data_IF_409813905655
#
_entry.id   IF_409813905655
#
_cell.length_a   1.000
_cell.length_b   1.000
_cell.length_c   1.000
_cell.angle_alpha   90.00
_cell.angle_beta   90.00
_cell.angle_gamma   90.00
#
_symmetry.space_group_name_H-M   'P 1'
#
loop_
_entity.id
_entity.type
_entity.pdbx_description
1 polymer ?
#
# COMPACT_ATOMS: atom_id res chain seq x y z
N UNK A 1 -2.48 -41.95 19.49
CA UNK A 1 -1.79 -40.72 18.80
C UNK A 1 -3.03 -39.75 18.82
N UNK A 2 -3.38 -38.55 19.49
CA UNK A 2 -4.04 -37.96 19.62
C UNK A 2 -4.29 -37.23 18.41
N UNK A 3 -5.46 -37.51 17.38
CA UNK A 3 -5.06 -36.19 16.33
C UNK A 3 -5.58 -35.00 16.67
N UNK A 4 -5.12 -34.07 16.98
CA UNK A 4 -5.01 -32.18 17.21
C UNK A 4 -6.06 -32.42 16.04
N UNK A 5 -7.52 -32.07 15.59
CA UNK A 5 -7.85 -31.13 14.88
C UNK A 5 -7.47 -29.77 14.83
N UNK A 6 -7.47 -29.26 14.07
CA UNK A 6 -7.48 -27.32 13.97
C UNK A 6 -8.66 -27.16 14.58
N UNK A 7 -8.57 -26.08 15.40
CA UNK A 7 -9.64 -25.84 16.39
C UNK A 7 -10.97 -24.78 15.47
N UNK A 8 -10.99 -25.43 14.47
CA UNK A 8 -12.48 -25.71 13.81
C UNK A 8 -13.75 -26.33 15.56
N UNK A 9 -14.36 -25.27 15.77
CA UNK A 9 -15.47 -25.92 16.59
C UNK A 9 -16.21 -26.41 15.90
N UNK A 10 -15.95 -27.87 15.99
CA UNK A 10 -17.50 -28.80 15.41
C UNK A 10 -18.40 -28.67 16.87
N UNK A 11 -19.04 -27.41 16.69
CA UNK A 11 -19.97 -27.46 17.85
C UNK A 11 -21.63 -27.34 16.91
N UNK A 12 -22.43 -28.07 17.66
CA UNK A 12 -23.89 -28.54 17.76
C UNK A 12 -24.94 -27.87 17.07
N UNK A 13 -24.75 -26.92 16.36
CA UNK A 13 -25.75 -26.23 15.10
C UNK A 13 -25.02 -24.68 14.39
N UNK A 14 -24.52 -24.74 13.83
CA UNK A 14 -24.57 -24.59 12.46
C UNK A 14 -24.70 -22.87 12.03
N UNK A 15 -23.71 -22.02 12.15
CA UNK A 15 -23.62 -21.17 11.57
C UNK A 15 -23.45 -21.13 9.91
N UNK A 16 -24.87 -21.17 8.90
CA UNK A 16 -23.96 -21.10 7.49
C UNK A 16 -23.37 -20.44 7.22
N UNK A 17 -22.41 -19.30 7.79
CA UNK A 17 -21.71 -18.36 7.69
C UNK A 17 -20.53 -18.58 8.60
N UNK A 18 -19.18 -18.45 8.33
CA UNK A 18 -18.38 -18.22 9.39
C UNK A 18 -18.09 -16.56 9.15
N UNK A 19 -18.07 -16.09 10.78
CA UNK A 19 -17.84 -14.87 11.37
C UNK A 19 -16.70 -14.06 10.65
N UNK A 20 -16.75 -13.20 9.81
CA UNK A 20 -15.51 -12.96 8.90
C UNK A 20 -14.63 -12.02 10.40
N UNK A 21 -12.89 -12.33 10.07
CA UNK A 21 -11.75 -12.10 10.23
C UNK A 21 -12.16 -10.41 10.36
N UNK A 22 -11.41 -9.26 11.06
CA UNK A 22 -10.91 -8.41 10.90
C UNK A 22 -9.97 -8.08 10.05
N UNK A 23 -9.57 -7.15 9.17
CA UNK A 23 -8.18 -6.98 8.16
C UNK A 23 -8.34 -5.79 7.99
N UNK A 24 -6.96 -5.23 7.79
CA UNK A 24 -6.83 -3.83 6.97
C UNK A 24 -7.15 -4.18 5.50
N UNK A 25 -8.00 -2.95 4.98
CA UNK A 25 -8.10 -2.92 3.72
C UNK A 25 -6.75 -2.91 2.87
N UNK A 26 -6.91 -3.32 1.90
CA UNK A 26 -5.72 -3.12 0.48
C UNK A 26 -5.71 -2.04 0.03
N UNK A 27 -5.15 -0.50 0.12
CA UNK A 27 -5.41 0.97 -0.19
C UNK A 27 -4.71 0.59 -1.61
N UNK A 28 -4.08 0.17 -2.52
CA UNK A 28 -3.46 -0.21 -3.50
C UNK A 28 -3.94 -1.23 -4.45
N UNK A 29 -5.30 -1.65 -4.02
CA UNK A 29 -6.21 -2.11 -5.38
C UNK A 29 -6.53 -1.82 -6.37
N UNK A 30 -7.20 -0.43 -6.04
CA UNK A 30 -7.49 0.54 -7.25
C UNK A 30 -6.96 1.28 -8.58
N UNK A 31 -5.54 0.92 -7.96
CA UNK A 31 -4.50 1.18 -8.79
C UNK A 31 -3.94 2.91 -9.22
N UNK A 32 -4.85 3.59 -7.83
CA UNK A 32 -4.84 5.22 -7.79
C UNK A 32 -3.80 5.92 -7.44
N UNK A 33 -2.84 4.70 -6.11
CA UNK A 33 -1.96 5.30 -5.25
C UNK A 33 -0.76 5.20 -5.86
N UNK A 34 -0.38 4.13 -6.84
CA UNK A 34 0.91 4.35 -7.57
C UNK A 34 0.86 3.81 -8.92
N UNK A 35 2.08 4.08 -9.89
CA UNK A 35 2.00 3.63 -10.86
C UNK A 35 2.85 2.19 -10.99
N UNK A 36 2.48 2.04 -12.36
CA UNK A 36 2.60 0.48 -12.68
C UNK A 36 3.32 1.11 -14.35
N UNK A 37 4.51 2.20 -14.50
CA UNK A 37 5.44 2.16 -15.88
C UNK A 37 6.29 1.99 -15.36
N UNK A 38 6.75 0.76 -16.04
CA UNK A 38 8.04 -0.47 -15.98
C UNK A 38 8.40 -0.69 -17.12
N UNK A 39 9.54 -1.29 -17.27
CA UNK A 39 9.86 -1.33 -18.68
C UNK A 39 10.49 -3.10 -17.81
N UNK A 40 10.04 -4.25 -19.21
CA UNK A 40 10.67 -5.23 -18.53
C UNK A 40 11.88 -5.81 -20.03
N UNK A 41 12.75 -6.00 -19.68
CA UNK A 41 14.51 -6.23 -19.74
C UNK A 41 14.56 -7.55 -19.50
N UNK A 42 15.31 -7.99 -20.17
CA UNK A 42 16.24 -9.18 -20.19
C UNK A 42 17.03 -9.67 -18.38
N UNK A 43 17.37 -8.65 -18.35
CA UNK A 43 18.01 -8.35 -16.71
C UNK A 43 17.24 -7.98 -15.60
N UNK A 44 15.45 -8.22 -15.94
CA UNK A 44 15.03 -7.64 -14.86
C UNK A 44 13.79 -6.60 -15.12
N UNK A 45 12.87 -6.43 -14.55
CA UNK A 45 12.04 -5.27 -14.41
C UNK A 45 13.04 -3.51 -13.79
N UNK A 46 12.58 -2.20 -14.53
CA UNK A 46 13.25 -1.31 -14.59
C UNK A 46 12.28 -0.27 -14.39
N UNK A 47 12.14 0.99 -13.83
CA UNK A 47 11.82 2.00 -13.93
C UNK A 47 12.64 3.34 -14.56
N UNK A 48 12.53 3.21 -15.70
CA UNK A 48 13.47 4.77 -16.23
C UNK A 48 13.43 6.11 -15.72
N UNK A 49 14.08 6.74 -15.59
CA UNK A 49 14.07 7.98 -14.89
C UNK A 49 15.46 8.53 -15.65
N UNK A 50 14.85 9.33 -16.52
CA UNK A 50 15.39 10.70 -17.29
C UNK A 50 16.07 11.70 -16.73
N UNK A 51 17.38 12.25 -16.82
CA UNK A 51 18.37 13.29 -16.44
C UNK A 51 17.69 14.48 -16.56
N UNK A 52 17.21 15.25 -15.50
CA UNK A 52 16.59 16.70 -15.92
C UNK A 52 17.89 17.86 -16.28
N UNK A 53 18.29 18.29 -17.70
CA UNK A 53 19.13 18.91 -18.18
C UNK A 53 18.39 20.66 -17.94
N UNK A 54 19.09 21.53 -17.49
CA UNK A 54 18.79 22.77 -16.97
C UNK A 54 18.55 23.43 -18.22
N UNK A 55 17.22 24.40 -18.52
CA UNK A 55 17.35 24.99 -19.77
C UNK A 55 17.33 26.66 -19.53
N UNK A 56 18.25 26.87 -20.34
CA UNK A 56 18.84 28.46 -20.20
C UNK A 56 18.22 28.98 -21.42
N UNK A 57 17.99 30.48 -20.89
CA UNK A 57 17.44 31.51 -22.37
C UNK A 57 18.57 31.15 -23.24
N UNK A 58 17.92 31.19 -24.29
CA UNK A 58 18.34 31.15 -25.68
C UNK A 58 18.63 32.73 -25.88
N UNK A 59 19.58 32.99 -26.67
CA UNK A 59 19.90 34.17 -27.35
C UNK A 59 19.29 34.06 -28.87
N UNK A 60 17.81 34.72 -29.19
CA UNK A 60 17.12 35.03 -30.37
C UNK A 60 18.97 34.56 -31.69
N UNK A 61 18.19 33.58 -32.35
CA UNK A 61 19.17 33.68 -33.95
C UNK A 61 20.49 32.94 -33.88
N UNK A 62 20.54 32.68 -32.51
CA UNK A 62 22.13 31.56 -32.19
C UNK A 62 21.33 29.81 -32.59
N UNK A 63 22.63 29.17 -32.48
CA UNK A 63 21.93 27.35 -32.56
C UNK A 63 21.31 27.09 -31.04
N UNK A 64 20.83 25.82 -31.60
CA UNK A 64 20.79 25.16 -29.78
C UNK A 64 22.01 24.62 -29.38
N UNK A 65 21.85 24.50 -28.08
CA UNK A 65 23.00 24.12 -27.44
C UNK A 65 22.56 22.82 -26.99
N UNK A 66 23.35 22.07 -27.68
CA UNK A 66 23.25 20.31 -27.65
C UNK A 66 23.18 20.06 -25.92
N UNK A 67 22.65 19.46 -25.75
CA UNK A 67 22.46 18.71 -23.96
C UNK A 67 22.57 17.10 -24.25
N UNK A 68 23.69 16.38 -23.91
CA UNK A 68 23.73 15.30 -23.62
C UNK A 68 22.81 14.76 -22.51
N UNK A 69 21.52 13.99 -22.79
CA UNK A 69 20.51 13.33 -22.17
C UNK A 69 21.26 11.56 -21.65
N UNK A 70 21.00 12.04 -20.28
CA UNK A 70 20.89 10.30 -19.33
C UNK A 70 20.50 10.10 -18.74
N UNK A 71 19.98 8.87 -19.09
CA UNK A 71 18.96 7.90 -18.69
C UNK A 71 19.71 7.29 -16.97
N UNK A 72 18.57 6.70 -15.77
CA UNK A 72 19.04 5.84 -14.74
C UNK A 72 18.16 5.00 -14.97
N UNK A 73 18.27 3.53 -14.71
CA UNK A 73 17.50 2.57 -14.67
C UNK A 73 17.27 1.86 -13.50
N UNK A 74 16.12 2.19 -12.65
CA UNK A 74 15.82 1.86 -11.48
C UNK A 74 15.41 0.74 -10.95
N UNK A 75 16.24 -0.84 -10.70
CA UNK A 75 15.53 -1.78 -10.22
C UNK A 75 14.43 -1.65 -9.62
N UNK A 76 12.92 -2.46 -10.23
CA UNK A 76 11.85 -3.41 -8.90
C UNK A 76 11.93 -4.73 -8.97
N UNK A 77 12.90 -5.31 -7.55
CA UNK A 77 13.12 -6.70 -7.41
C UNK A 77 11.63 -7.27 -6.94
N UNK A 78 11.36 -8.36 -7.36
CA UNK A 78 9.90 -9.05 -7.32
C UNK A 78 10.69 -10.01 -6.01
N UNK A 79 10.80 -9.65 -4.93
CA UNK A 79 11.16 -10.57 -3.86
C UNK A 79 10.20 -10.80 -2.35
N UNK A 80 8.90 -10.04 -2.73
CA UNK A 80 7.99 -10.01 -1.93
C UNK A 80 6.86 -10.65 -2.15
N UNK A 81 6.99 -12.47 -1.45
CA UNK A 81 6.39 -13.35 -1.74
C UNK A 81 5.32 -13.75 -0.71
N UNK A 82 4.13 -13.56 -0.90
CA UNK A 82 2.81 -13.35 -0.18
C UNK A 82 1.98 -15.45 -0.39
N UNK A 83 2.25 -15.99 0.91
CA UNK A 83 1.84 -17.46 0.29
C UNK A 83 0.68 -17.82 1.41
N UNK A 84 -0.68 -18.69 1.34
CA UNK A 84 -1.36 -19.38 2.01
C UNK A 84 -1.13 -20.75 1.46
N UNK A 85 -1.63 -21.78 2.37
CA UNK A 85 -1.81 -23.01 2.19
C UNK A 85 -2.82 -23.04 3.93
N UNK A 86 -4.15 -23.47 3.08
CA UNK A 86 -4.91 -23.94 4.13
C UNK A 86 -5.11 -25.57 3.63
N UNK A 87 -5.44 -26.12 4.90
CA UNK A 87 -5.94 -27.34 4.34
C UNK A 87 -7.31 -27.93 5.07
N UNK A 88 -7.70 -28.24 4.68
CA UNK A 88 -9.32 -28.85 4.80
C UNK A 88 -9.55 -30.25 4.76
N UNK A 89 -9.81 -30.74 6.30
CA UNK A 89 -10.23 -32.30 5.85
C UNK A 89 -11.68 -32.58 5.36
N UNK A 90 -12.34 -33.70 4.61
CA UNK A 90 -13.40 -34.63 4.42
C UNK A 90 -14.27 -33.97 5.27
N UNK A 91 -13.89 -34.87 6.57
CA UNK A 91 -14.88 -35.36 7.38
C UNK A 91 -15.10 -33.94 8.17
N UNK A 92 -14.36 -32.60 8.24
CA UNK A 92 -14.63 -31.39 8.34
C UNK A 92 -16.04 -30.70 7.52
N UNK A 93 -15.47 -30.99 6.45
CA UNK A 93 -16.37 -30.20 5.60
C UNK A 93 -17.90 -30.87 5.14
N UNK A 94 -17.83 -32.32 5.78
CA UNK A 94 -19.16 -32.99 5.81
C UNK A 94 -20.04 -32.65 6.67
N UNK A 95 -19.25 -32.33 7.70
CA UNK A 95 -19.68 -31.74 9.11
C UNK A 95 -20.31 -30.68 8.95
N UNK A 96 -20.19 -29.54 8.00
CA UNK A 96 -20.47 -28.02 8.02
C UNK A 96 -21.23 -27.93 6.82
N UNK A 97 -22.51 -27.59 6.61
CA UNK A 97 -23.48 -26.80 5.57
C UNK A 97 -23.06 -25.93 4.80
N UNK A 98 -21.69 -25.41 5.46
CA UNK A 98 -20.90 -23.93 4.82
C UNK A 98 -20.35 -24.39 3.95
N UNK A 99 -19.79 -23.95 2.82
CA UNK A 99 -18.56 -24.14 1.99
C UNK A 99 -17.61 -23.71 2.55
N UNK A 100 -16.58 -25.16 3.02
CA UNK A 100 -15.59 -24.21 4.25
C UNK A 100 -14.23 -23.93 3.02
N UNK A 101 -14.34 -24.53 1.63
CA UNK A 101 -13.24 -24.08 1.04
C UNK A 101 -13.23 -22.89 0.42
N UNK A 102 -14.64 -22.56 0.11
CA UNK A 102 -14.92 -20.96 -0.61
C UNK A 102 -14.36 -19.78 0.65
N UNK A 103 -15.13 -20.07 1.54
CA UNK A 103 -14.95 -18.87 2.89
C UNK A 103 -13.66 -19.45 3.44
N UNK A 104 -12.54 -20.34 2.97
CA UNK A 104 -10.82 -20.49 3.58
C UNK A 104 -10.80 -19.92 2.35
N UNK A 105 -11.04 -19.37 1.14
CA UNK A 105 -10.20 -19.00 -0.36
C UNK A 105 -10.17 -17.64 -0.09
N UNK A 106 -11.82 -16.62 0.26
CA UNK A 106 -11.95 -15.29 0.63
C UNK A 106 -11.55 -15.19 2.12
N UNK A 107 -11.01 -15.63 2.86
CA UNK A 107 -10.40 -15.35 3.94
C UNK A 107 -8.88 -15.27 3.61
N UNK A 108 -8.10 -16.15 2.95
CA UNK A 108 -7.12 -16.58 2.24
C UNK A 108 -6.52 -15.10 1.51
N UNK A 109 -7.39 -14.92 0.66
CA UNK A 109 -7.70 -13.81 -0.16
C UNK A 109 -7.23 -12.40 0.68
N UNK A 110 -8.24 -12.18 1.38
CA UNK A 110 -7.81 -10.91 2.36
C UNK A 110 -6.72 -11.06 3.03
N UNK A 111 -6.44 -11.68 3.62
CA UNK A 111 -4.88 -12.12 4.38
C UNK A 111 -3.65 -11.52 3.61
N UNK A 112 -3.69 -12.13 2.19
CA UNK A 112 -2.73 -12.04 1.42
C UNK A 112 -2.55 -10.41 0.86
N UNK A 113 -4.33 -9.97 0.88
CA UNK A 113 -4.59 -8.34 0.18
C UNK A 113 -3.42 -7.30 1.31
N UNK A 114 -3.58 -7.66 2.80
CA UNK A 114 -3.44 -7.10 3.90
C UNK A 114 -1.97 -6.96 3.94
N UNK A 115 -1.46 -8.02 4.14
CA UNK A 115 -0.03 -8.79 3.82
C UNK A 115 0.78 -7.57 2.63
N UNK A 116 0.20 -8.03 1.86
CA UNK A 116 0.66 -7.20 0.40
C UNK A 116 0.87 -5.26 0.56
N UNK A 117 -0.59 -5.02 1.02
CA UNK A 117 -0.45 -3.21 1.45
C UNK A 117 0.66 -3.05 2.26
N UNK A 118 0.25 -3.91 3.56
CA UNK A 118 1.29 -3.58 4.71
C UNK A 118 2.56 -3.32 4.72
N UNK A 119 3.02 -4.16 3.47
CA UNK A 119 4.53 -4.19 2.70
C UNK A 119 4.99 -3.09 1.91
N UNK A 120 3.81 -2.76 1.12
CA UNK A 120 3.98 -1.71 0.31
C UNK A 120 3.73 -0.21 1.01
N UNK A 121 2.80 -0.02 1.95
CA UNK A 121 3.30 1.07 3.21
C UNK A 121 5.17 1.16 3.29
N UNK A 122 5.45 0.00 3.93
CA UNK A 122 6.82 -0.30 4.78
C UNK A 122 7.22 0.33 3.53
N UNK A 123 7.51 0.16 2.44
CA UNK A 123 8.42 0.44 1.62
C UNK A 123 7.98 2.13 1.39
N UNK A 124 7.06 2.26 1.58
CA UNK A 124 6.95 3.85 0.94
C UNK A 124 7.21 4.52 2.13
N UNK A 125 7.11 4.37 3.27
CA UNK A 125 7.54 5.25 4.64
C UNK A 125 9.00 4.65 4.70
N UNK A 126 9.85 3.72 4.58
CA UNK A 126 11.03 3.51 4.89
C UNK A 126 12.17 3.71 3.10
N UNK A 127 11.50 4.31 2.12
CA UNK A 127 12.07 4.45 1.53
C UNK A 127 12.00 6.07 1.03
N UNK A 128 11.10 6.70 1.35
CA UNK A 128 10.15 8.18 1.58
C UNK A 128 11.14 8.67 2.26
N UNK A 129 11.22 10.41 1.31
CA UNK A 129 11.87 11.27 2.16
C UNK A 129 11.30 11.96 3.25
N UNK A 130 12.11 12.11 4.27
CA UNK A 130 11.68 12.64 6.06
C UNK A 130 10.54 13.82 5.28
N UNK A 131 9.31 13.96 6.60
CA UNK A 131 8.64 15.11 6.34
C UNK A 131 9.36 16.54 6.81
N UNK A 132 8.55 17.79 6.38
CA UNK A 132 9.35 18.99 6.83
C UNK A 132 9.16 19.43 8.03
N UNK A 133 8.24 18.74 8.89
CA UNK A 133 8.25 19.30 10.15
C UNK A 133 8.31 18.63 11.53
N UNK A 134 8.59 18.29 12.79
CA UNK A 134 8.43 17.77 13.44
C UNK A 134 7.34 17.84 14.61
N UNK A 135 6.23 18.85 14.43
CA UNK A 135 5.17 18.71 14.98
C UNK A 135 4.08 17.84 15.10
N UNK A 136 3.42 17.55 16.03
CA UNK A 136 2.42 16.28 16.09
C UNK A 136 1.27 17.80 15.42
N UNK A 137 0.42 16.78 14.83
CA UNK A 137 -0.85 16.95 14.21
C UNK A 137 -2.03 17.14 15.65
N UNK A 138 -2.85 18.46 15.62
CA UNK A 138 -3.67 18.75 16.13
C UNK A 138 -4.69 19.90 15.68
N UNK A 139 -6.47 19.95 16.00
CA UNK A 139 -7.25 20.07 15.05
C UNK A 139 -6.59 21.96 14.81
N UNK A 140 -6.28 22.39 15.94
CA UNK A 140 -5.96 23.80 15.59
C UNK A 140 -4.41 24.28 14.67
N UNK A 141 -3.37 22.74 14.70
CA UNK A 141 -2.51 23.21 13.41
C UNK A 141 -2.35 22.45 12.26
N UNK A 142 -3.13 21.49 12.23
CA UNK A 142 -3.84 20.30 11.20
C UNK A 142 -3.33 21.11 9.68
N UNK A 143 -4.26 22.44 9.29
CA UNK A 143 -4.11 22.98 7.85
C UNK A 143 -2.54 23.38 7.74
N UNK A 144 -1.98 23.90 8.86
CA UNK A 144 -0.66 24.17 8.63
C UNK A 144 0.09 23.53 8.14
N UNK A 145 0.11 22.07 9.05
CA UNK A 145 1.18 21.03 8.84
C UNK A 145 0.68 20.44 6.91
N UNK A 146 0.00 20.44 6.77
CA UNK A 146 -0.19 19.41 4.96
C UNK A 146 -0.48 21.02 4.51
N UNK A 147 -0.43 22.39 4.41
CA UNK A 147 0.20 22.91 3.68
C UNK A 147 1.66 23.24 3.34
N UNK A 148 2.28 23.27 4.66
CA UNK A 148 3.94 22.98 4.97
C UNK A 148 4.29 22.15 4.07
N UNK A 149 3.68 21.02 4.52
CA UNK A 149 4.78 19.48 3.35
C UNK A 149 4.60 19.64 2.06
N UNK A 150 3.15 20.31 1.81
CA UNK A 150 2.77 20.38 0.48
C UNK A 150 3.66 21.60 -0.35
N UNK A 151 3.96 22.17 0.25
CA UNK A 151 4.70 23.58 0.03
C UNK A 151 6.25 22.89 -0.06
N UNK A 152 7.27 22.27 0.51
CA UNK A 152 8.08 21.70 0.60
C UNK A 152 8.31 20.47 -0.53
N UNK A 153 7.54 19.38 -0.44
CA UNK A 153 7.42 19.19 -1.95
C UNK A 153 6.87 19.51 -3.33
N UNK A 154 6.21 20.99 -3.25
CA UNK A 154 6.10 21.83 -4.63
C UNK A 154 7.67 22.58 -4.47
N UNK A 155 8.27 22.89 -3.60
CA UNK A 155 9.66 23.73 -3.51
C UNK A 155 11.09 22.28 -4.55
N UNK A 156 10.80 21.16 -4.19
CA UNK A 156 11.26 20.15 -5.12
C UNK A 156 10.78 19.94 -6.44
N UNK A 157 9.60 20.48 -6.54
CA UNK A 157 8.96 20.26 -8.07
C UNK A 157 8.04 19.05 -8.06
N UNK A 158 7.96 18.73 -6.71
CA UNK A 158 7.10 17.22 -6.64
C UNK A 158 5.41 17.79 -6.99
N UNK A 159 4.60 16.92 -7.16
CA UNK A 159 2.93 17.05 -7.47
C UNK A 159 2.33 16.50 -6.87
N UNK A 160 2.33 16.36 -5.18
CA UNK A 160 1.83 15.38 -4.40
C UNK A 160 0.46 15.40 -4.88
N UNK A 161 -0.50 14.56 -4.95
CA UNK A 161 -1.51 14.25 -5.41
C UNK A 161 -2.20 12.96 -4.42
N UNK A 162 -1.64 12.31 -3.63
CA UNK A 162 -2.29 11.16 -2.68
C UNK A 162 -1.45 11.24 -1.35
N UNK A 163 -1.87 11.28 -0.17
CA UNK A 163 -1.53 11.67 1.39
C UNK A 163 -2.12 9.82 1.93
N UNK A 164 -1.46 9.45 2.13
CA UNK A 164 -1.69 7.99 3.06
C UNK A 164 -2.19 8.57 4.35
N UNK A 165 -3.25 8.62 5.47
CA UNK A 165 -3.37 8.95 6.84
C UNK A 165 -3.71 8.22 7.62
N UNK A 166 -3.06 8.36 8.61
CA UNK A 166 -3.31 7.28 9.99
C UNK A 166 -4.81 7.32 10.68
N UNK A 167 -5.30 6.58 11.25
CA UNK A 167 -6.91 6.78 11.28
C UNK A 167 -7.18 8.02 12.38
N UNK A 168 -6.00 8.23 13.45
CA UNK A 168 -5.83 9.47 14.16
C UNK A 168 -6.05 10.23 13.91
N UNK A 169 -4.74 10.41 12.53
CA UNK A 169 -5.25 11.67 11.42
C UNK A 169 -6.01 12.37 11.11
N UNK A 170 -6.86 11.20 10.64
CA UNK A 170 -8.11 10.70 9.39
C UNK A 170 -9.11 11.76 10.50
N UNK A 171 -9.09 10.98 11.74
CA UNK A 171 -10.29 11.35 12.76
C UNK A 171 -9.84 13.10 12.90
N UNK A 172 -9.01 13.42 12.97
CA UNK A 172 -8.73 15.08 13.10
C UNK A 172 -8.96 15.81 11.73
N UNK A 173 -8.63 15.22 10.61
CA UNK A 173 -9.04 15.79 9.28
C UNK A 173 -10.50 16.08 9.41
N UNK A 174 -10.80 14.86 9.84
CA UNK A 174 -12.81 15.03 9.84
C UNK A 174 -13.13 16.16 10.66
N UNK A 175 -12.66 15.89 12.11
CA UNK A 175 -13.23 17.41 12.76
C UNK A 175 -13.06 18.49 12.46
N UNK A 176 -11.70 18.83 11.85
CA UNK A 176 -11.32 20.00 11.18
C UNK A 176 -12.20 20.36 10.17
N UNK A 177 -12.57 19.46 9.59
CA UNK A 177 -13.44 19.80 8.03
C UNK A 177 -14.58 20.38 8.36
N UNK A 178 -15.39 19.95 9.47
CA UNK A 178 -16.44 20.35 9.94
C UNK A 178 -16.78 21.65 10.28
N UNK A 179 -15.43 22.15 10.64
CA UNK A 179 -15.23 23.70 11.52
C UNK A 179 -15.22 24.76 9.91
N UNK A 180 -13.79 24.18 9.28
CA UNK A 180 -13.26 25.55 8.44
C UNK A 180 -13.38 24.88 6.94
N UNK A 181 -14.21 23.86 6.39
CA UNK A 181 -14.65 23.21 5.16
C UNK A 181 -15.60 22.78 4.49
N UNK A 182 -15.85 22.98 3.57
CA UNK A 182 -16.71 22.74 2.81
C UNK A 182 -15.92 21.43 2.16
N UNK A 183 -15.64 20.34 2.88
CA UNK A 183 -15.47 19.29 1.70
C UNK A 183 -16.59 18.88 0.81
N UNK A 184 -16.46 18.93 -0.46
CA UNK A 184 -17.01 18.12 -1.74
C UNK A 184 -16.69 16.89 -1.03
N UNK A 185 -17.62 16.43 -0.19
CA UNK A 185 -17.63 15.06 0.33
C UNK A 185 -18.73 14.50 -0.63
N UNK A 186 -18.10 13.67 -1.62
CA UNK A 186 -18.88 12.26 -2.24
C UNK A 186 -19.69 11.67 -1.37
N UNK A 187 -20.37 10.97 -1.70
CA UNK A 187 -21.23 10.25 -1.01
C UNK A 187 -20.09 8.17 -0.93
N UNK A 188 -18.74 8.86 -2.46
CA UNK A 188 -18.47 7.78 -2.14
C UNK A 188 -17.14 8.26 -0.99
N UNK A 189 -16.53 8.87 -0.11
CA UNK A 189 -15.94 9.35 0.79
C UNK A 189 -16.27 8.97 2.07
N UNK A 190 -17.23 8.42 2.03
CA UNK A 190 -17.99 7.95 3.69
C UNK A 190 -17.80 6.17 3.65
N UNK A 191 -17.75 5.91 1.89
CA UNK A 191 -18.01 4.30 2.30
C UNK A 191 -16.92 3.77 1.93
N UNK A 192 -15.63 4.25 1.85
CA UNK A 192 -14.25 3.37 1.28
C UNK A 192 -13.40 4.37 2.28
N UNK A 193 -13.36 4.99 3.03
CA UNK A 193 -12.78 5.79 3.74
C UNK A 193 -12.12 6.63 2.97
N UNK A 194 -12.13 7.06 1.63
CA UNK A 194 -11.62 8.00 1.05
C UNK A 194 -12.54 9.50 1.47
N UNK A 195 -11.41 10.51 2.08
CA UNK A 195 -11.88 12.26 1.90
C UNK A 195 -12.06 12.62 0.90
N UNK A 196 -12.93 12.97 0.14
CA UNK A 196 -12.74 13.38 -1.52
C UNK A 196 -11.18 13.90 -1.43
N UNK A 197 -11.47 14.97 -2.59
CA UNK A 197 -10.28 15.52 -3.40
C UNK A 197 -10.03 17.43 -2.37
N UNK A 198 -9.05 17.27 -1.31
CA UNK A 198 -8.47 18.61 -1.21
C UNK A 198 -7.03 19.55 -1.72
N UNK A 199 -7.05 20.62 -2.20
CA UNK A 199 -6.09 20.84 -3.01
C UNK A 199 -5.23 20.33 -4.06
N UNK A 200 -6.48 19.32 -4.83
CA UNK A 200 -5.41 18.51 -5.91
C UNK A 200 -5.33 17.18 -4.59
N UNK A 201 -5.24 17.15 -4.05
CA UNK A 201 -4.90 15.65 -3.44
C UNK A 201 -5.88 14.83 -2.94
N UNK A 202 -6.07 13.48 -2.83
CA UNK A 202 -6.85 12.75 -2.57
C UNK A 202 -6.22 12.06 -1.27
N UNK A 203 -7.22 12.39 0.27
CA UNK A 203 -6.79 11.67 0.89
C UNK A 203 -7.82 9.91 1.20
N UNK A 204 -6.68 9.32 2.03
CA UNK A 204 -6.92 7.94 2.31
C UNK A 204 -6.66 7.52 3.37
N UNK A 205 -7.72 6.85 3.79
CA UNK A 205 -7.68 6.55 5.60
C UNK A 205 -6.59 4.55 5.17
N UNK A 206 -5.42 4.70 5.56
CA UNK A 206 -4.68 3.51 6.31
C UNK A 206 -4.34 3.05 7.31
N UNK A 207 -5.35 1.78 7.69
CA UNK A 207 -5.54 1.28 8.94
C UNK A 207 -4.09 0.89 9.46
N UNK A 208 -2.99 0.54 8.45
CA UNK A 208 -1.44 0.05 9.50
C UNK A 208 -0.74 1.45 9.79
N UNK A 209 -1.36 2.67 9.24
CA UNK A 209 -0.32 3.47 10.09
C UNK A 209 -0.70 4.21 11.02
N UNK A 210 0.37 4.69 11.97
CA UNK A 210 -0.14 4.88 13.50
C UNK A 210 0.19 4.02 14.38
N UNK A 211 -0.34 2.65 13.91
CA UNK A 211 -0.28 1.53 15.01
C UNK A 211 0.57 0.21 15.01
N UNK A 212 0.93 0.13 13.49
CA UNK A 212 1.63 -0.96 13.50
C UNK A 212 3.69 -1.33 12.80
N UNK A 213 3.92 -2.21 13.05
CA UNK A 213 5.41 -2.63 11.74
C UNK A 213 4.79 -3.55 10.78
N UNK A 214 5.66 -2.84 10.01
CA UNK A 214 5.53 -3.85 8.58
C UNK A 214 6.76 -4.36 8.16
N UNK A 215 7.36 -5.05 7.41
CA UNK A 215 8.13 -5.82 6.63
C UNK A 215 8.16 -5.43 5.46
N UNK A 216 8.98 -5.47 4.51
CA UNK A 216 9.36 -6.03 3.14
C UNK A 216 10.67 -6.20 2.79
N UNK A 217 11.02 -6.66 1.65
CA UNK A 217 12.12 -7.23 1.16
C UNK A 217 12.60 -6.14 0.17
N UNK A 218 13.34 -5.47 0.65
CA UNK A 218 14.20 -4.62 -0.20
C UNK A 218 14.92 -5.04 -1.75
N UNK A 219 15.39 -4.09 -2.26
CA UNK A 219 15.68 -4.22 -3.57
C UNK A 219 17.55 -5.03 -3.16
N UNK A 220 18.26 -5.07 -2.59
CA UNK A 220 18.96 -6.09 -1.95
C UNK A 220 18.71 -7.52 -1.59
N UNK A 221 17.03 -7.66 -1.71
CA UNK A 221 17.11 -9.19 -0.91
C UNK A 221 16.85 -9.18 0.39
N UNK A 222 17.17 -8.16 1.51
CA UNK A 222 16.75 -7.85 2.70
C UNK A 222 15.83 -7.63 3.40
N UNK A 223 15.46 -8.49 4.65
CA UNK A 223 14.05 -8.10 5.09
C UNK A 223 14.71 -6.99 6.25
N UNK A 224 13.46 -5.69 5.59
CA UNK A 224 13.68 -4.74 6.16
C UNK A 224 12.10 -4.49 7.36
N UNK A 225 12.04 -3.60 8.51
CA UNK A 225 10.98 -3.77 9.20
C UNK A 225 10.97 -2.28 9.18
N UNK A 226 9.94 -1.23 8.52
CA UNK A 226 9.51 0.18 8.77
C UNK A 226 8.42 0.17 10.31
N UNK A 227 8.86 1.34 10.81
CA UNK A 227 7.87 1.36 12.27
C UNK A 227 7.15 2.47 11.58
N UNK A 228 5.46 2.26 11.42
CA UNK A 228 4.83 2.47 11.71
C UNK A 228 3.56 3.59 12.09
N UNK A 229 4.58 2.85 13.96
CA UNK A 229 3.51 3.50 15.17
C UNK A 229 3.23 5.37 15.15
N UNK A 230 4.37 5.60 14.59
CA UNK A 230 4.43 7.29 14.70
C UNK A 230 4.42 8.25 13.37
N UNK A 231 3.99 7.49 12.40
CA UNK A 231 3.77 8.16 11.19
C UNK A 231 2.16 8.61 11.37
N UNK A 232 1.90 9.70 11.34
CA UNK A 232 0.89 10.59 10.80
C UNK A 232 0.54 10.89 9.66
N UNK A 233 0.69 10.90 8.38
CA UNK A 233 0.08 10.58 7.49
C UNK A 233 1.43 10.63 6.30
N UNK A 234 1.61 9.84 4.89
CA UNK A 234 2.37 9.92 4.01
C UNK A 234 1.27 10.92 2.66
N UNK A 235 2.65 12.14 2.17
CA UNK A 235 2.49 12.58 1.12
C UNK A 235 3.17 12.45 0.14
N UNK A 236 2.65 12.27 -1.09
CA UNK A 236 3.40 11.86 -2.39
C UNK A 236 2.76 12.09 -3.44
N UNK A 237 3.76 11.60 -4.63
CA UNK A 237 3.25 11.69 -6.17
C UNK A 237 2.93 10.25 -6.52
N UNK A 238 1.56 9.81 -6.68
CA UNK A 238 1.68 8.74 -7.15
C UNK A 238 2.50 8.48 -8.47
N UNK A 239 3.65 8.85 -9.32
CA UNK A 239 4.57 8.54 -9.89
C UNK A 239 5.71 8.08 -9.48
N UNK A 240 5.81 8.76 -8.08
CA UNK A 240 6.92 7.94 -7.45
C UNK A 240 6.86 7.24 -6.72
N UNK A 241 6.01 6.30 -6.41
CA UNK A 241 5.90 5.06 -6.22
C UNK A 241 5.67 3.87 -7.02
N UNK A 242 6.14 2.78 -7.62
CA UNK A 242 6.23 1.75 -8.36
C UNK A 242 5.46 0.65 -7.57
N UNK A 243 4.76 -0.09 -8.14
CA UNK A 243 4.80 -1.48 -7.47
C UNK A 243 4.58 -2.33 -9.00
N UNK A 244 4.38 -3.56 -8.73
CA UNK A 244 4.75 -4.32 -9.84
C UNK A 244 4.52 -5.89 -9.49
N UNK A 245 3.45 -6.63 -10.14
CA UNK A 245 2.71 -7.95 -9.48
C UNK A 245 3.17 -8.94 -10.76
N UNK A 246 3.71 -9.94 -10.23
CA UNK A 246 4.19 -10.98 -10.88
C UNK A 246 3.82 -12.20 -11.32
N UNK A 247 3.25 -12.51 -10.44
CA UNK A 247 2.01 -14.03 -10.22
C UNK A 247 1.31 -13.69 -9.75
N UNK A 248 -0.07 -14.18 -9.82
CA UNK A 248 -0.97 -14.19 -8.89
C UNK A 248 -1.29 -15.88 -9.32
N UNK A 249 -1.50 -16.42 -8.24
CA UNK A 249 -2.10 -18.42 -8.41
C UNK A 249 -3.13 -18.13 -7.14
N UNK A 250 -4.33 -18.33 -7.71
CA UNK A 250 -5.32 -19.06 -6.42
C UNK A 250 -5.66 -20.53 -6.76
N UNK A 251 -5.27 -21.43 -6.34
CA UNK A 251 -6.38 -22.79 -6.66
C UNK A 251 -6.78 -22.96 -5.15
N UNK A 252 -7.52 -24.46 -5.97
CA UNK A 252 -7.85 -25.66 -4.74
C UNK A 252 -7.56 -27.05 -5.56
N UNK A 253 -6.95 -27.85 -4.50
CA UNK A 253 -6.53 -28.92 -5.19
C UNK A 253 -6.63 -29.96 -4.07
N UNK A 254 -7.19 -31.59 -4.78
CA UNK A 254 -7.70 -32.50 -3.93
C UNK A 254 -5.99 -32.60 -3.66
N UNK A 255 -5.85 -33.11 -1.97
CA UNK A 255 -4.76 -33.61 -1.59
C UNK A 255 -4.73 -34.95 -1.55
N UNK A 256 -3.14 -35.68 -2.56
CA UNK A 256 -2.96 -37.02 -2.35
C UNK A 256 -2.23 -37.58 -0.73
N UNK A 257 -2.32 -36.41 0.11
CA UNK A 257 -1.54 -36.78 1.29
C UNK A 257 -2.02 -37.02 2.63
N UNK A 258 -3.59 -36.69 2.33
CA UNK A 258 -4.59 -36.70 3.41
C UNK A 258 -5.74 -36.77 2.57
N UNK A 259 -7.05 -36.83 3.67
CA UNK A 259 -8.33 -37.19 3.12
C UNK A 259 -9.19 -35.73 3.09
N UNK A 260 -8.94 -34.90 1.81
CA UNK A 260 -9.85 -33.29 1.64
C UNK A 260 -8.55 -32.20 0.86
N UNK A 261 -9.35 -31.42 0.88
CA UNK A 261 -8.71 -30.39 -0.19
C UNK A 261 -7.49 -29.31 0.34
N UNK A 262 -7.08 -28.70 -0.34
CA UNK A 262 -5.60 -27.47 -0.37
C UNK A 262 -6.04 -26.18 -0.87
N UNK A 263 -6.21 -25.30 0.12
CA UNK A 263 -6.57 -24.04 -0.43
C UNK A 263 -5.70 -23.06 -0.73
N UNK A 264 -5.03 -22.76 -1.83
CA UNK A 264 -3.54 -21.93 -1.61
C UNK A 264 -3.46 -21.15 -2.63
N UNK A 265 -3.08 -19.78 -2.06
CA UNK A 265 -2.90 -18.72 -2.94
C UNK A 265 -1.49 -18.36 -2.73
N UNK A 266 -1.38 -17.46 -3.77
CA UNK A 266 -0.06 -16.73 -3.53
C UNK A 266 0.11 -15.31 -4.68
N UNK A 267 0.91 -14.43 -4.07
CA UNK A 267 1.06 -12.94 -5.08
C UNK A 267 2.69 -12.96 -4.49
N UNK A 268 3.03 -13.02 -5.96
CA UNK A 268 4.62 -12.30 -5.71
C UNK A 268 4.37 -10.45 -6.46
N UNK A 269 5.16 -9.23 -5.63
CA UNK A 269 5.18 -8.75 -5.56
C UNK A 269 6.58 -7.72 -5.29
N UNK A 270 6.51 -6.44 -6.18
CA UNK A 270 8.06 -5.66 -6.02
C UNK A 270 7.46 -4.50 -6.06
N UNK A 271 8.13 -3.71 -5.04
CA UNK A 271 7.80 -2.14 -4.47
C UNK A 271 9.05 -1.42 -4.51
N UNK A 272 8.77 -0.20 -5.09
CA UNK A 272 10.24 1.00 -5.26
C UNK A 272 9.63 2.54 -4.96
N UNK A 273 9.92 2.92 -4.28
CA UNK A 273 10.24 4.33 -4.31
C UNK A 273 11.31 4.67 -5.29
N UNK A 274 10.54 4.99 -6.62
CA UNK A 274 11.76 5.88 -7.25
C UNK A 274 12.34 7.28 -7.33
N UNK A 275 11.79 7.99 -6.30
CA UNK A 275 12.32 9.55 -6.03
C UNK A 275 11.97 9.83 -4.94
N UNK A 276 12.47 9.44 -3.85
CA UNK A 276 12.36 9.89 -2.63
C UNK A 276 12.00 11.37 -2.19
N UNK A 277 12.28 12.26 -2.93
CA UNK A 277 11.95 13.70 -2.88
C UNK A 277 10.71 13.95 -3.59
N UNK A 278 9.83 13.12 -3.87
CA UNK A 278 8.56 13.35 -4.15
C UNK A 278 7.40 12.97 -3.24
N UNK A 279 8.11 12.02 -2.41
CA UNK A 279 7.87 11.63 -1.12
C UNK A 279 7.58 12.24 0.08
N UNK A 280 7.09 12.57 1.23
CA UNK A 280 7.10 13.05 2.29
C UNK A 280 6.65 12.29 3.52
N UNK A 281 7.51 11.60 4.26
CA UNK A 281 6.82 11.06 5.49
C UNK A 281 6.71 11.69 6.75
N UNK A 282 5.82 12.14 7.07
CA UNK A 282 5.69 13.16 8.43
C UNK A 282 5.20 12.01 9.53
N UNK A 283 6.25 12.18 10.97
CA UNK A 283 6.40 11.50 12.05
C UNK A 283 5.84 12.19 12.84
N UNK A 284 4.83 11.22 14.49
CA UNK A 284 4.51 12.19 15.25
C UNK A 284 6.42 12.56 15.85
N UNK A 285 6.33 13.58 16.84
CA UNK A 285 7.20 13.68 17.74
C UNK A 285 7.21 12.74 19.01
#
# INVERSE_FOLDING_TARGET
>A
MAVVYGSLHVDEKYSKMFEPNLYYENIFADGLTFTSKYEEKAGGIFVRKLASASVAPGTPGRDFSDVATSDTLIPIVLNNNFQKSNKIYNVQAENIEADVAREQFEVATKEIGEGWGQSAIACLVSEGGTGSTDTTATTANLKKLILAERSALVKKKAKPDVVLCSPDFFALLLETAGTQYTPVINDYANTNGQMGKWLGMTFIEAGGLGETTATYYNAAGSLTTATLTKVEFVMYDHEAFSIVNNLEMARIIDSERFNGVLVQEEVNAGYKVTNADRVAVKKMK
#
